data_IF_379315869053
#
_entry.id   IF_379315869053
#
_cell.length_a   1.000
_cell.length_b   1.000
_cell.length_c   1.000
_cell.angle_alpha   90.00
_cell.angle_beta   90.00
_cell.angle_gamma   90.00
#
_symmetry.space_group_name_H-M   'P 1'
#
loop_
_entity.id
_entity.type
_entity.pdbx_description
1 polymer ?
#
# COMPACT_ATOMS: atom_id res chain seq x y z
N UNK A 1 31.37 -17.11 -37.66
CA UNK A 1 30.29 -18.56 -36.69
C UNK A 1 31.40 -18.59 -35.47
N UNK A 2 31.09 -18.10 -34.63
CA UNK A 2 30.70 -19.17 -33.48
C UNK A 2 31.31 -20.30 -32.90
N UNK A 3 31.15 -20.58 -32.01
CA UNK A 3 31.22 -20.82 -30.74
C UNK A 3 31.65 -21.62 -29.69
N UNK A 4 32.03 -20.19 -28.81
CA UNK A 4 31.51 -20.22 -27.14
C UNK A 4 32.36 -21.31 -26.34
N UNK A 5 33.59 -21.63 -25.97
CA UNK A 5 34.46 -22.22 -25.23
C UNK A 5 33.86 -22.23 -23.62
N UNK A 6 32.81 -21.47 -23.72
CA UNK A 6 31.99 -21.56 -22.26
C UNK A 6 30.74 -22.28 -21.53
N UNK A 7 30.55 -23.49 -22.60
CA UNK A 7 29.45 -24.46 -22.05
C UNK A 7 30.00 -25.67 -21.31
N UNK A 8 31.49 -25.91 -21.76
CA UNK A 8 32.33 -26.67 -21.41
C UNK A 8 32.52 -27.42 -19.65
N UNK A 9 32.14 -26.43 -19.13
CA UNK A 9 32.40 -26.22 -17.72
C UNK A 9 31.08 -26.07 -16.90
N UNK A 10 30.36 -25.98 -17.44
CA UNK A 10 28.51 -26.02 -16.87
C UNK A 10 28.19 -27.41 -17.16
N UNK A 11 28.60 -28.44 -17.52
CA UNK A 11 28.52 -29.50 -18.13
C UNK A 11 29.12 -30.67 -16.65
N UNK A 12 30.21 -30.14 -16.20
CA UNK A 12 30.76 -30.95 -15.06
C UNK A 12 29.86 -30.92 -13.45
N UNK A 13 29.31 -30.04 -13.23
CA UNK A 13 28.34 -29.66 -12.15
C UNK A 13 27.28 -30.67 -11.73
N UNK A 14 27.14 -31.69 -12.73
CA UNK A 14 25.76 -32.65 -12.75
C UNK A 14 26.06 -34.20 -12.34
N UNK A 15 27.22 -34.22 -11.45
CA UNK A 15 27.67 -35.99 -11.31
C UNK A 15 28.67 -35.65 -10.17
N UNK A 16 27.81 -35.48 -8.89
CA UNK A 16 28.57 -35.98 -7.75
C UNK A 16 27.54 -35.74 -6.94
N UNK A 17 26.65 -36.34 -6.27
CA UNK A 17 26.84 -37.56 -5.83
C UNK A 17 27.05 -37.55 -4.03
N UNK A 18 26.07 -37.52 -3.44
CA UNK A 18 24.68 -37.99 -1.97
C UNK A 18 25.94 -38.61 -1.69
N UNK A 19 25.91 -38.24 -0.06
CA UNK A 19 26.63 -38.74 0.83
C UNK A 19 25.99 -37.84 2.23
N UNK A 20 24.50 -37.58 2.94
CA UNK A 20 24.65 -38.67 3.85
C UNK A 20 25.13 -37.76 5.27
N UNK A 21 23.82 -37.04 6.01
CA UNK A 21 24.28 -37.42 7.43
C UNK A 21 24.82 -36.78 8.52
N UNK A 22 24.44 -35.51 8.91
CA UNK A 22 24.92 -35.03 10.42
C UNK A 22 23.68 -34.19 10.95
N UNK A 23 23.27 -34.69 11.66
CA UNK A 23 22.05 -33.92 12.81
C UNK A 23 22.95 -32.95 13.66
N UNK A 24 22.41 -31.36 13.34
CA UNK A 24 22.06 -30.84 14.29
C UNK A 24 20.66 -30.22 14.00
N UNK A 25 19.70 -30.47 15.47
CA UNK A 25 18.48 -29.77 15.78
C UNK A 25 19.65 -28.60 16.01
N UNK A 26 19.74 -27.46 15.12
CA UNK A 26 19.21 -26.02 15.44
C UNK A 26 17.61 -26.12 15.44
N UNK A 27 17.37 -25.99 16.65
CA UNK A 27 15.75 -25.07 16.20
C UNK A 27 16.22 -23.76 16.69
N UNK A 28 16.12 -23.28 15.48
CA UNK A 28 16.14 -22.11 15.09
C UNK A 28 15.00 -21.32 15.40
N UNK A 29 14.96 -21.37 16.86
CA UNK A 29 13.90 -20.09 17.12
C UNK A 29 13.96 -18.90 16.35
N UNK A 30 13.30 -18.66 15.95
CA UNK A 30 12.48 -17.69 14.98
C UNK A 30 12.02 -16.52 16.64
N UNK A 31 13.50 -15.97 17.03
CA UNK A 31 12.90 -15.08 17.09
C UNK A 31 12.57 -14.28 16.82
N UNK A 32 11.18 -13.92 16.63
CA UNK A 32 10.21 -12.92 16.09
C UNK A 32 11.08 -11.27 15.95
N UNK A 33 11.94 -11.07 15.31
CA UNK A 33 12.71 -9.87 15.17
C UNK A 33 11.66 -9.09 13.69
N UNK A 34 10.51 -8.37 14.56
CA UNK A 34 9.70 -7.56 13.70
C UNK A 34 10.59 -6.88 13.14
N UNK A 35 11.77 -6.83 11.99
CA UNK A 35 11.98 -7.00 10.81
C UNK A 35 10.62 -6.43 9.91
N UNK A 36 10.05 -5.29 9.89
CA UNK A 36 8.77 -5.08 9.47
C UNK A 36 9.26 -5.06 7.87
N UNK A 37 9.08 -5.88 6.90
CA UNK A 37 10.10 -6.17 5.79
C UNK A 37 8.79 -5.73 4.72
N UNK A 38 8.57 -4.71 4.04
CA UNK A 38 7.95 -3.82 2.92
C UNK A 38 8.05 -4.81 2.03
N UNK A 39 6.87 -5.67 1.24
CA UNK A 39 6.59 -6.40 0.48
C UNK A 39 7.32 -6.27 -1.01
N UNK A 40 7.94 -6.45 -2.07
CA UNK A 40 8.80 -6.27 -3.11
C UNK A 40 8.69 -5.35 -3.82
N UNK A 41 7.17 -5.69 -4.17
CA UNK A 41 6.07 -4.67 -5.37
C UNK A 41 6.08 -3.05 -4.62
N UNK A 42 5.64 -3.24 -3.42
CA UNK A 42 6.14 -1.97 -2.29
C UNK A 42 7.23 -1.11 -2.43
N UNK A 43 8.24 -1.62 -2.29
CA UNK A 43 9.99 -1.74 -2.43
C UNK A 43 10.12 -0.93 -4.03
N UNK A 44 9.88 -1.97 -4.64
CA UNK A 44 9.55 -1.66 -5.99
C UNK A 44 9.08 -0.37 -6.45
N UNK A 45 7.77 0.11 -5.99
CA UNK A 45 7.05 1.01 -6.11
C UNK A 45 7.67 2.29 -5.52
N UNK A 46 8.38 2.27 -4.70
CA UNK A 46 7.84 3.17 -3.73
C UNK A 46 10.16 3.71 -4.09
N UNK A 47 10.82 2.43 -4.19
CA UNK A 47 12.07 2.72 -4.94
C UNK A 47 12.27 3.55 -6.28
N UNK A 48 11.26 3.03 -6.81
CA UNK A 48 10.64 3.96 -8.26
C UNK A 48 10.93 5.01 -8.21
N UNK A 49 9.41 5.78 -7.49
CA UNK A 49 9.50 6.87 -7.21
C UNK A 49 11.05 7.87 -6.38
N UNK A 50 11.70 7.37 -6.14
CA UNK A 50 13.11 7.97 -5.28
C UNK A 50 13.86 7.93 -6.02
N UNK A 51 14.02 7.37 -7.26
CA UNK A 51 14.84 7.79 -8.47
C UNK A 51 14.82 8.58 -9.13
N UNK A 52 13.50 8.81 -8.75
CA UNK A 52 13.05 10.72 -9.67
C UNK A 52 14.06 11.15 -9.61
N UNK A 53 14.51 12.25 -10.47
CA UNK A 53 15.47 13.46 -10.61
C UNK A 53 16.90 13.09 -10.79
N UNK A 54 17.21 11.65 -10.66
CA UNK A 54 18.33 10.92 -10.58
C UNK A 54 18.83 10.56 -11.70
N UNK A 55 19.87 9.88 -12.16
CA UNK A 55 20.72 9.59 -13.42
C UNK A 55 20.21 8.34 -14.11
N UNK A 56 19.78 7.56 -12.70
CA UNK A 56 18.90 6.24 -12.98
C UNK A 56 17.09 5.87 -12.77
N UNK A 57 16.75 7.03 -13.03
CA UNK A 57 15.02 7.38 -12.81
C UNK A 57 14.06 6.50 -14.31
N UNK A 58 13.30 6.04 -13.90
CA UNK A 58 12.90 5.15 -15.14
C UNK A 58 12.76 5.83 -16.32
N UNK A 59 13.10 5.79 -17.55
CA UNK A 59 13.42 6.11 -18.75
C UNK A 59 11.83 6.06 -19.11
N UNK A 60 11.45 6.58 -20.71
CA UNK A 60 10.18 6.97 -21.43
C UNK A 60 9.90 5.46 -22.09
N UNK A 61 10.98 5.15 -21.96
CA UNK A 61 10.90 3.76 -22.92
C UNK A 61 10.16 2.80 -22.25
N UNK A 62 11.23 2.53 -20.80
CA UNK A 62 10.63 1.53 -19.59
C UNK A 62 9.14 1.85 -19.10
N UNK A 63 8.87 3.00 -18.96
CA UNK A 63 7.61 3.67 -18.38
C UNK A 63 6.72 2.75 -19.51
N UNK A 64 6.93 2.68 -20.41
CA UNK A 64 5.79 2.17 -21.77
C UNK A 64 5.61 1.34 -21.25
N UNK A 65 6.10 0.14 -20.89
CA UNK A 65 6.14 -1.32 -20.95
C UNK A 65 6.39 -1.31 -19.48
N UNK A 66 6.48 -0.58 -18.39
CA UNK A 66 6.31 -1.28 -17.06
C UNK A 66 4.90 -0.38 -16.53
N UNK A 67 3.88 0.88 -17.13
CA UNK A 67 3.01 1.29 -17.07
C UNK A 67 1.58 0.03 -16.77
N UNK A 68 1.69 -0.55 -18.36
CA UNK A 68 0.91 -1.38 -18.00
C UNK A 68 0.80 -2.88 -16.83
N UNK A 69 1.91 -3.23 -16.38
CA UNK A 69 2.36 -4.31 -15.73
C UNK A 69 1.98 -4.08 -14.47
N UNK A 70 2.05 -2.31 -13.98
CA UNK A 70 1.57 -1.70 -12.53
C UNK A 70 0.00 -1.76 -12.53
N UNK A 71 -0.62 -1.06 -13.75
CA UNK A 71 -1.66 -1.09 -13.57
C UNK A 71 -2.74 -2.83 -13.43
N UNK A 72 -1.90 -3.79 -13.93
CA UNK A 72 -2.14 -4.79 -14.00
C UNK A 72 -2.45 -5.54 -12.93
N UNK A 73 -1.25 -5.35 -12.07
CA UNK A 73 -0.77 -5.60 -10.49
C UNK A 73 -1.74 -5.39 -9.41
N UNK A 74 -1.90 -3.37 -10.21
CA UNK A 74 -2.84 -2.83 -9.07
C UNK A 74 -4.45 -3.25 -9.00
N UNK A 75 -5.32 -3.93 -10.33
CA UNK A 75 -6.16 -4.71 -10.68
C UNK A 75 -6.79 -5.83 -9.79
N UNK A 76 -4.96 -6.61 -10.00
CA UNK A 76 -5.27 -8.16 -9.37
C UNK A 76 -5.34 -7.79 -7.84
N UNK A 77 -4.35 -6.99 -7.07
CA UNK A 77 -4.34 -6.71 -5.65
C UNK A 77 -5.43 -6.20 -5.02
N UNK A 78 -6.03 -5.41 -5.96
CA UNK A 78 -7.66 -5.06 -5.53
C UNK A 78 -8.88 -6.25 -5.37
N UNK A 79 -8.36 -7.62 -6.30
CA UNK A 79 -9.69 -8.74 -6.55
C UNK A 79 -9.28 -9.36 -4.91
N UNK A 80 -10.64 -9.72 -4.82
CA UNK A 80 -11.02 -10.53 -3.81
C UNK A 80 -10.46 -11.94 -3.95
N UNK A 81 -10.41 -12.63 -5.40
CA UNK A 81 -9.81 -13.55 -5.65
C UNK A 81 -8.78 -13.67 -6.12
N UNK A 82 -7.50 -13.03 -5.26
CA UNK A 82 -5.97 -12.78 -5.68
C UNK A 82 -5.47 -14.18 -5.77
N UNK A 83 -4.67 -14.46 -6.87
CA UNK A 83 -3.99 -15.26 -6.24
C UNK A 83 -1.98 -14.91 -6.25
N UNK A 84 -1.77 -15.19 -5.61
CA UNK A 84 -0.35 -14.96 -5.00
C UNK A 84 0.92 -15.51 -6.45
N UNK A 85 0.62 -16.58 -6.85
CA UNK A 85 1.26 -16.69 -7.98
C UNK A 85 1.34 -15.72 -8.83
N UNK A 86 0.11 -14.99 -9.05
CA UNK A 86 0.03 -14.01 -10.25
C UNK A 86 0.52 -12.83 -10.07
N UNK A 87 0.33 -12.58 -8.55
CA UNK A 87 1.16 -11.13 -8.32
C UNK A 87 2.65 -11.30 -8.42
N UNK A 88 3.09 -12.18 -7.81
CA UNK A 88 4.66 -12.73 -7.93
C UNK A 88 5.40 -12.78 -9.72
N UNK A 89 4.05 -13.14 -10.60
CA UNK A 89 4.90 -13.48 -11.64
C UNK A 89 4.60 -12.04 -12.11
N UNK A 90 3.76 -11.40 -11.91
CA UNK A 90 3.86 -9.60 -12.33
C UNK A 90 5.07 -8.43 -11.95
N UNK A 91 5.76 -9.31 -10.72
CA UNK A 91 6.33 -8.34 -10.06
C UNK A 91 7.87 -8.83 -10.47
N UNK A 92 8.15 -10.40 -10.71
CA UNK A 92 8.94 -10.80 -11.70
C UNK A 92 8.85 -9.84 -13.01
N UNK A 93 7.92 -9.54 -14.00
CA UNK A 93 7.96 -8.96 -14.88
C UNK A 93 8.44 -7.37 -15.04
N UNK A 94 7.75 -6.97 -13.87
CA UNK A 94 8.22 -5.72 -13.53
C UNK A 94 9.68 -6.08 -13.37
N UNK A 95 10.52 -6.67 -12.02
CA UNK A 95 12.00 -6.36 -12.29
C UNK A 95 12.72 -6.64 -13.10
N UNK A 96 12.38 -7.73 -14.56
CA UNK A 96 12.75 -7.73 -16.12
C UNK A 96 12.89 -7.05 -16.51
N UNK A 97 11.48 -5.67 -16.77
CA UNK A 97 11.80 -4.48 -17.60
C UNK A 97 12.84 -3.47 -16.63
N UNK A 98 12.93 -3.17 -15.75
CA UNK A 98 13.97 -2.45 -14.61
C UNK A 98 15.21 -2.98 -15.03
N UNK A 99 16.30 -2.06 -15.18
CA UNK A 99 17.71 -2.28 -15.56
C UNK A 99 18.40 -2.87 -13.92
N UNK A 100 19.18 -3.68 -14.16
CA UNK A 100 20.02 -4.06 -12.88
C UNK A 100 20.18 -2.94 -11.72
N UNK A 101 20.96 -1.84 -12.78
CA UNK A 101 21.21 -0.82 -11.64
C UNK A 101 20.17 -0.83 -11.15
N UNK A 102 19.05 0.22 -11.42
CA UNK A 102 17.60 0.53 -10.60
C UNK A 102 17.72 -0.42 -9.66
N UNK A 103 17.28 -1.81 -10.15
CA UNK A 103 16.85 -2.82 -8.94
C UNK A 103 17.96 -2.73 -7.63
N UNK A 104 18.97 -2.39 -8.18
CA UNK A 104 20.12 -2.52 -7.21
C UNK A 104 19.95 -1.31 -6.05
N UNK A 105 19.75 -0.32 -6.94
CA UNK A 105 19.86 1.39 -6.17
C UNK A 105 18.43 1.09 -5.88
N UNK A 106 17.54 0.29 -5.97
CA UNK A 106 16.32 0.46 -5.04
C UNK A 106 16.57 -0.27 -3.95
N UNK A 107 17.24 -1.22 -3.92
CA UNK A 107 17.83 -2.28 -2.24
C UNK A 107 18.71 -0.87 -1.64
N UNK A 108 19.93 -0.86 -2.53
CA UNK A 108 20.54 0.29 -1.18
C UNK A 108 19.77 1.43 -0.73
N UNK A 109 18.45 1.61 -1.28
CA UNK A 109 17.48 2.68 -0.44
C UNK A 109 17.23 2.22 1.00
N UNK A 110 17.55 0.61 1.47
CA UNK A 110 16.88 0.40 2.65
C UNK A 110 15.87 0.54 2.47
N UNK A 111 14.55 0.43 2.26
CA UNK A 111 13.35 0.86 2.42
C UNK A 111 12.57 0.13 3.60
N UNK A 112 11.99 0.91 4.53
CA UNK A 112 11.20 0.62 5.35
C UNK A 112 9.65 0.93 5.35
N UNK A 113 9.48 0.60 6.41
CA UNK A 113 7.33 1.19 6.94
C UNK A 113 8.10 3.08 7.16
N UNK A 114 8.53 3.22 7.73
CA UNK A 114 9.29 4.20 8.21
C UNK A 114 9.19 5.50 6.78
N UNK A 115 10.39 4.56 5.37
CA UNK A 115 10.25 5.40 4.42
C UNK A 115 8.59 5.74 3.44
N UNK A 116 8.08 4.29 3.85
CA UNK A 116 6.43 4.70 3.07
C UNK A 116 5.69 5.76 3.61
N UNK A 117 5.80 5.85 5.39
CA UNK A 117 5.68 7.00 5.97
C UNK A 117 5.47 8.44 5.86
N UNK A 118 6.82 8.46 5.47
CA UNK A 118 7.71 9.38 4.37
C UNK A 118 6.93 10.33 3.35
N UNK A 119 6.58 9.60 2.82
CA UNK A 119 6.39 9.23 1.26
C UNK A 119 4.75 9.85 1.64
N UNK A 120 3.79 9.14 2.88
CA UNK A 120 2.68 9.62 2.80
C UNK A 120 2.33 11.31 3.46
N UNK A 121 3.40 11.31 3.98
CA UNK A 121 3.45 13.18 4.55
C UNK A 121 3.65 13.97 3.57
N UNK A 122 4.52 13.67 2.63
CA UNK A 122 5.26 14.44 1.45
C UNK A 122 4.12 14.83 0.25
N UNK A 123 3.09 13.30 -0.17
CA UNK A 123 2.06 13.12 -0.65
C UNK A 123 0.57 13.93 -0.14
N UNK A 124 0.84 13.87 1.35
CA UNK A 124 -0.34 14.66 1.95
C UNK A 124 0.03 16.24 2.27
N UNK A 125 1.37 16.61 2.37
CA UNK A 125 1.57 18.49 1.99
C UNK A 125 1.44 18.50 0.87
N UNK A 126 1.64 17.74 -0.33
CA UNK A 126 1.13 18.36 -1.44
C UNK A 126 -0.21 18.43 -1.99
N UNK A 127 -0.61 18.04 -1.17
CA UNK A 127 -2.51 18.07 -1.13
C UNK A 127 -3.50 19.37 -1.00
N UNK A 128 -2.45 19.78 -0.41
CA UNK A 128 -2.68 21.27 0.40
C UNK A 128 -2.49 22.18 -0.53
N UNK A 129 -1.70 21.68 -1.68
CA UNK A 129 -1.17 22.86 -2.11
C UNK A 129 -2.43 23.06 -3.46
N UNK A 130 -3.68 22.38 -3.79
CA UNK A 130 -4.71 22.61 -4.57
C UNK A 130 -5.87 23.55 -3.85
N UNK A 131 -6.05 24.26 -2.94
CA UNK A 131 -6.82 25.16 -2.23
C UNK A 131 -6.85 26.23 -2.96
N UNK A 132 -7.12 26.86 -3.35
CA UNK A 132 -7.37 28.43 -4.03
C UNK A 132 -7.79 28.96 -2.51
N UNK A 133 -6.14 29.99 -2.42
CA UNK A 133 -6.20 30.95 -1.16
C UNK A 133 -7.21 31.47 -0.65
N UNK A 134 -8.43 31.00 -0.08
CA UNK A 134 -9.65 31.88 -0.02
C UNK A 134 -9.30 32.32 1.83
N UNK A 135 -9.05 33.24 1.48
CA UNK A 135 -9.07 34.39 2.21
C UNK A 135 -8.69 34.43 4.11
N UNK A 136 -7.90 35.03 4.93
CA UNK A 136 -7.18 34.73 6.12
C UNK A 136 -8.11 35.75 6.53
N UNK A 137 -9.24 35.54 7.11
CA UNK A 137 -9.84 36.20 7.90
C UNK A 137 -11.05 35.42 9.03
N UNK A 138 -11.18 34.48 10.19
CA UNK A 138 -11.98 35.18 11.20
C UNK A 138 -11.75 34.76 12.63
N UNK A 139 -10.59 34.26 13.44
CA UNK A 139 -11.15 34.67 15.28
C UNK A 139 -11.69 33.26 15.66
N UNK A 140 -10.63 33.24 16.62
CA UNK A 140 -11.11 32.20 17.92
C UNK A 140 -12.24 32.94 18.86
N UNK A 141 -12.41 31.55 19.40
CA UNK A 141 -13.39 31.57 20.95
C UNK A 141 -14.78 31.91 20.95
N UNK A 142 -15.27 30.74 21.58
CA UNK A 142 -16.38 29.90 21.89
C UNK A 142 -17.65 30.55 22.74
N UNK A 143 -18.77 29.84 22.13
CA UNK A 143 -20.15 30.63 22.79
C UNK A 143 -21.08 29.52 23.10
N UNK A 144 -20.29 28.96 24.50
CA UNK A 144 -21.65 28.39 24.91
C UNK A 144 -22.87 29.14 25.86
N UNK A 145 -23.64 29.05 25.86
CA UNK A 145 -25.00 29.58 26.15
C UNK A 145 -25.44 30.75 25.10
N UNK A 146 -26.99 29.97 24.90
CA UNK A 146 -28.28 30.76 24.47
C UNK A 146 -29.46 30.21 23.43
N UNK A 147 -29.71 29.27 24.41
CA UNK A 147 -31.59 29.98 23.86
C UNK A 147 -32.44 29.28 24.41
N UNK A 148 -32.72 30.55 25.37
CA UNK A 148 -33.97 30.41 25.99
C UNK A 148 -34.99 31.47 25.58
N UNK A 149 -35.93 30.83 24.93
CA UNK A 149 -37.23 32.40 24.57
C UNK A 149 -38.51 31.53 24.69
N UNK A 150 -39.37 32.12 25.05
CA UNK A 150 -40.93 31.24 25.27
C UNK A 150 -42.05 31.50 24.11
N UNK A 151 -42.87 30.51 24.40
CA UNK A 151 -44.74 30.99 24.63
C UNK A 151 -45.01 30.44 23.42
N UNK A 152 -46.13 29.08 23.00
CA UNK A 152 -46.99 28.73 22.72
C UNK A 152 -48.10 27.88 22.29
N UNK A 153 -48.74 27.49 23.38
CA UNK A 153 -50.01 26.61 23.56
C UNK A 153 -50.19 25.45 22.37
N UNK A 154 -51.47 25.03 22.58
CA UNK A 154 -52.33 24.47 23.79
C UNK A 154 -52.78 22.91 23.04
N UNK A 155 -52.97 22.27 24.34
CA UNK A 155 -54.20 21.03 24.24
C UNK A 155 -54.56 19.83 23.63
N UNK A 156 -54.73 18.48 23.79
CA UNK A 156 -56.14 17.81 23.17
C UNK A 156 -55.74 16.51 23.87
N UNK A 157 -57.12 16.07 24.24
CA UNK A 157 -56.97 14.84 24.74
C UNK A 157 -57.26 13.47 23.52
N UNK A 158 -56.88 12.54 24.04
CA UNK A 158 -57.16 11.55 23.69
C UNK A 158 -56.70 9.96 23.96
N UNK A 159 -57.52 9.13 25.08
CA UNK A 159 -57.16 8.16 25.54
C UNK A 159 -57.38 6.93 24.51
N UNK A 160 -56.55 6.33 23.93
CA UNK A 160 -56.35 4.41 24.54
C UNK A 160 -55.23 3.84 23.71
N UNK A 161 -54.55 3.05 24.82
CA UNK A 161 -54.09 1.52 24.84
C UNK A 161 -52.67 1.42 25.05
N UNK A 162 -52.76 0.46 26.25
CA UNK A 162 -52.33 -0.76 27.05
C UNK A 162 -51.74 -1.62 25.88
N UNK A 163 -50.42 -1.88 25.40
CA UNK A 163 -49.83 -3.13 25.94
C UNK A 163 -48.76 -3.27 26.37
N UNK A 164 -48.05 -3.74 27.87
CA UNK A 164 -47.30 -4.94 28.26
C UNK A 164 -46.12 -4.14 28.77
N UNK A 165 -46.09 -4.27 29.96
CA UNK A 165 -45.16 -4.52 31.03
C UNK A 165 -44.46 -5.94 30.46
N UNK A 166 -43.30 -5.62 29.97
CA UNK A 166 -42.22 -6.63 29.61
C UNK A 166 -41.13 -6.42 30.56
N UNK A 167 -40.87 -6.87 31.34
CA UNK A 167 -39.59 -6.72 32.32
C UNK A 167 -38.45 -7.67 31.91
N UNK A 168 -37.48 -7.43 31.46
CA UNK A 168 -36.01 -7.36 30.83
C UNK A 168 -35.90 -8.24 29.28
N UNK A 169 -35.45 -6.93 28.63
CA UNK A 169 -34.71 -6.94 27.64
C UNK A 169 -33.09 -6.42 27.93
N UNK A 170 -32.35 -7.29 28.26
CA UNK A 170 -30.83 -6.85 27.96
C UNK A 170 -31.24 -6.66 26.29
N UNK A 171 -30.28 -5.59 25.94
CA UNK A 171 -29.86 -4.76 24.76
C UNK A 171 -28.68 -5.20 24.58
N UNK A 172 -28.67 -7.13 23.96
CA UNK A 172 -27.52 -7.65 23.16
C UNK A 172 -27.29 -6.69 21.67
N UNK A 173 -26.50 -5.70 22.33
CA UNK A 173 -25.77 -5.00 21.17
C UNK A 173 -24.75 -6.48 20.89
N UNK A 174 -25.16 -6.62 19.96
CA UNK A 174 -24.20 -7.95 18.90
C UNK A 174 -22.58 -7.21 18.80
N UNK A 175 -22.23 -7.88 19.61
CA UNK A 175 -20.57 -7.34 19.55
C UNK A 175 -20.08 -6.92 18.71
N UNK A 176 -20.09 -5.84 17.65
CA UNK A 176 -19.54 -5.85 16.46
C UNK A 176 -17.77 -6.16 16.73
N UNK A 177 -17.86 -7.03 15.99
CA UNK A 177 -16.20 -7.86 16.21
C UNK A 177 -15.41 -6.65 15.54
N UNK A 178 -15.11 -5.96 16.44
CA UNK A 178 -13.86 -4.54 15.95
C UNK A 178 -12.68 -6.00 15.31
N UNK A 179 -13.08 -5.55 14.20
CA UNK A 179 -11.86 -5.70 12.70
C UNK A 179 -10.78 -4.90 13.14
N UNK A 180 -9.15 -5.36 13.28
CA UNK A 180 -8.72 -4.26 13.78
C UNK A 180 -8.64 -3.15 12.82
N UNK A 181 -8.69 -2.15 13.11
CA UNK A 181 -8.94 -0.17 12.28
C UNK A 181 -7.32 -0.42 11.59
N UNK A 182 -6.47 -1.37 11.85
CA UNK A 182 -5.12 -1.30 11.39
C UNK A 182 -4.88 -1.79 9.69
N UNK A 183 -5.62 -2.41 9.34
CA UNK A 183 -6.07 -3.21 8.25
C UNK A 183 -6.31 -2.21 6.75
N UNK A 184 -7.52 -1.33 7.92
CA UNK A 184 -8.04 -0.74 6.38
C UNK A 184 -6.94 0.40 5.80
N UNK A 185 -5.92 1.13 6.69
CA UNK A 185 -5.24 2.02 6.67
C UNK A 185 -3.85 1.74 6.15
N UNK A 186 -3.17 0.39 5.99
CA UNK A 186 -2.12 -0.55 4.83
C UNK A 186 -2.69 -0.37 3.81
N UNK A 187 -4.19 -1.03 3.22
CA UNK A 187 -4.12 -1.14 2.32
C UNK A 187 -4.57 0.47 1.24
N UNK A 188 -4.96 1.10 1.78
CA UNK A 188 -5.00 2.90 1.40
C UNK A 188 -3.96 3.08 1.55
N UNK A 189 -2.63 3.07 1.95
CA UNK A 189 -1.27 3.81 1.12
C UNK A 189 -0.59 3.05 0.44
N UNK A 190 -0.91 1.71 0.58
CA UNK A 190 -0.32 0.34 -0.80
C UNK A 190 -1.14 1.59 -2.05
N UNK A 191 -2.53 1.31 -2.11
CA UNK A 191 -3.37 2.39 -3.11
C UNK A 191 -2.79 3.31 -3.70
N UNK A 192 -2.57 4.53 -2.42
CA UNK A 192 -1.87 5.99 -2.89
C UNK A 192 -0.97 5.74 -3.76
N UNK A 193 0.09 4.99 -2.95
CA UNK A 193 1.66 4.52 -3.57
C UNK A 193 1.40 4.36 -5.02
N UNK A 194 0.55 3.30 -5.24
CA UNK A 194 0.29 2.59 -6.82
C UNK A 194 -0.59 4.11 -7.74
N UNK A 195 -0.93 5.00 -7.19
CA UNK A 195 -1.66 5.93 -7.97
C UNK A 195 -0.64 6.97 -8.30
N UNK A 196 0.54 7.38 -7.23
CA UNK A 196 1.60 7.68 -7.50
C UNK A 196 2.71 7.64 -8.44
N UNK A 197 2.81 5.98 -8.50
CA UNK A 197 3.66 5.78 -9.28
C UNK A 197 3.25 5.26 -10.70
N UNK A 198 1.61 5.27 -11.25
CA UNK A 198 0.87 5.13 -12.27
C UNK A 198 1.18 6.25 -13.00
N UNK A 199 1.30 7.39 -12.00
CA UNK A 199 0.88 8.64 -12.59
C UNK A 199 2.62 9.21 -13.60
N UNK A 200 3.37 9.05 -12.38
CA UNK A 200 4.95 8.95 -12.51
C UNK A 200 4.93 8.26 -14.03
N UNK A 201 4.58 7.23 -14.06
CA UNK A 201 4.80 6.43 -15.53
C UNK A 201 4.07 7.09 -16.43
N UNK A 202 2.74 7.41 -16.67
CA UNK A 202 2.74 8.23 -17.32
C UNK A 202 3.24 9.61 -18.10
N UNK A 203 3.55 10.05 -16.78
CA UNK A 203 4.56 11.49 -17.58
C UNK A 203 5.68 11.36 -17.82
N UNK A 204 6.31 9.85 -17.28
CA UNK A 204 7.26 9.76 -18.25
C UNK A 204 7.03 9.19 -19.89
N UNK A 205 6.56 7.85 -19.85
CA UNK A 205 6.19 7.88 -21.29
C UNK A 205 5.36 9.30 -22.18
N UNK A 206 5.05 10.54 -21.73
CA UNK A 206 4.75 11.39 -22.18
C UNK A 206 5.81 12.18 -22.90
N UNK A 207 6.85 12.27 -22.46
CA UNK A 207 7.78 12.62 -22.67
C UNK A 207 8.76 12.15 -23.69
N UNK A 208 8.41 10.92 -24.17
CA UNK A 208 9.25 10.38 -25.78
C UNK A 208 8.03 11.15 -26.64
N UNK A 209 7.22 11.56 -26.67
CA UNK A 209 6.33 11.67 -27.60
C UNK A 209 6.20 13.51 -28.19
#
# INVERSE_FOLDING_TARGET
MKMNTNYLILFTLVSIFASLLGGCSEEVTSTTSTNSSISTATKLALGTLKLEGTTIAVTSDEASELLPLWQAYQSVSNSDTVSQVELDALVNQIQGVMTAEQVMAVDELKLTDQSLTELLQSLGDSSNLSAPASTPNASGLPQAAQMGGPGSMPGGAGDSMMNEINTGMVVQGTTEVSQPAVSVQASQVDGMLLNALIRLLETRKREAG
#
